data_IF_626170014714
#
_entry.id   IF_626170014714
#
_cell.length_a   1.000
_cell.length_b   1.000
_cell.length_c   1.000
_cell.angle_alpha   90.00
_cell.angle_beta   90.00
_cell.angle_gamma   90.00
#
_symmetry.space_group_name_H-M   'P 1'
#
loop_
_entity.id
_entity.type
_entity.pdbx_description
1 polymer ?
#
# COMPACT_ATOMS: atom_id res chain seq x y z
N UNK A 1 -11.33 -11.83 10.43
CA UNK A 1 -11.84 -12.52 9.19
C UNK A 1 -10.52 -12.26 8.51
N UNK A 2 -10.76 -12.89 7.26
CA UNK A 2 -9.31 -12.90 6.05
C UNK A 2 -9.14 -11.88 5.39
N UNK A 3 -7.94 -10.92 5.65
CA UNK A 3 -7.87 -10.21 4.63
C UNK A 3 -8.13 -10.03 3.18
N UNK A 4 -8.53 -9.45 2.66
CA UNK A 4 -8.70 -9.15 1.46
C UNK A 4 -7.76 -8.73 0.42
N UNK A 5 -7.28 -8.55 -0.36
CA UNK A 5 -5.79 -8.40 -1.26
C UNK A 5 -6.66 -7.46 -2.43
N UNK A 6 -6.12 -6.24 -2.94
CA UNK A 6 -6.43 -5.71 -3.67
C UNK A 6 -4.62 -5.22 -4.14
N UNK A 7 -4.79 -5.10 -5.72
CA UNK A 7 -3.38 -4.71 -6.67
C UNK A 7 -4.08 -3.06 -7.02
N UNK A 8 -2.64 -2.49 -6.92
CA UNK A 8 -2.80 -0.84 -7.99
C UNK A 8 -1.31 -1.68 -8.71
N UNK A 9 -1.43 -1.82 -10.04
CA UNK A 9 -0.50 -1.88 -11.18
C UNK A 9 -0.53 -0.21 -12.22
N UNK A 10 1.09 -0.17 -12.52
CA UNK A 10 1.56 1.06 -13.05
C UNK A 10 1.42 0.59 -14.81
N UNK A 11 1.09 -1.03 -15.25
CA UNK A 11 0.84 -1.56 -16.24
C UNK A 11 -0.18 -2.54 -16.92
N UNK A 12 -0.26 -2.59 -17.95
CA UNK A 12 -1.70 -3.79 -18.42
C UNK A 12 -0.98 -4.83 -18.18
N UNK A 13 0.23 -5.65 -18.19
CA UNK A 13 1.00 -6.77 -17.80
C UNK A 13 0.47 -6.85 -16.70
N UNK A 14 1.11 -6.33 -15.33
CA UNK A 14 0.58 -6.51 -14.60
C UNK A 14 -0.55 -6.56 -13.96
N UNK A 15 -1.87 -5.59 -14.20
CA UNK A 15 -3.30 -5.89 -14.44
C UNK A 15 -3.70 -6.94 -14.88
N UNK A 16 -3.33 -7.27 -16.07
CA UNK A 16 -3.77 -8.80 -16.88
C UNK A 16 -3.34 -10.11 -15.56
N UNK A 17 -2.09 -10.43 -14.75
CA UNK A 17 -1.65 -11.20 -14.22
C UNK A 17 -1.97 -11.16 -13.09
N UNK A 18 -2.40 -9.85 -12.51
CA UNK A 18 -3.40 -9.83 -11.06
C UNK A 18 -5.05 -10.49 -11.20
N UNK A 19 -5.40 -9.89 -12.29
CA UNK A 19 -6.60 -10.49 -12.56
C UNK A 19 -6.33 -11.75 -12.78
N UNK A 20 -5.43 -12.22 -13.65
CA UNK A 20 -5.43 -14.07 -13.92
C UNK A 20 -5.39 -14.61 -12.68
N UNK A 21 -5.13 -14.07 -11.44
CA UNK A 21 -4.86 -15.02 -10.16
C UNK A 21 -6.13 -14.20 -9.52
N UNK A 22 -6.91 -13.87 -9.91
CA UNK A 22 -8.67 -13.50 -9.14
C UNK A 22 -7.98 -12.59 -8.13
N UNK A 23 -7.15 -11.59 -8.00
CA UNK A 23 -6.89 -10.35 -7.39
C UNK A 23 -7.99 -9.22 -8.02
N UNK A 24 -8.52 -8.47 -7.43
CA UNK A 24 -9.16 -6.89 -7.57
C UNK A 24 -7.87 -6.19 -7.83
N UNK A 25 -7.94 -5.72 -8.95
CA UNK A 25 -7.43 -4.38 -9.38
C UNK A 25 -7.78 -3.40 -9.22
N UNK A 26 -7.32 -2.03 -8.86
CA UNK A 26 -8.01 -0.85 -8.62
C UNK A 26 -6.86 0.66 -8.62
N UNK A 27 -7.30 1.33 -9.72
CA UNK A 27 -6.72 2.78 -9.93
C UNK A 27 -6.81 3.97 -9.29
N UNK A 28 -8.25 3.67 -9.19
CA UNK A 28 -9.28 4.70 -8.77
C UNK A 28 -8.97 5.37 -6.92
N UNK A 29 -8.27 6.03 -6.68
CA UNK A 29 -8.08 6.43 -5.15
C UNK A 29 -7.89 7.48 -5.13
N UNK A 30 -9.01 8.16 -4.35
CA UNK A 30 -8.89 9.79 -4.20
C UNK A 30 -7.65 9.90 -3.16
N UNK A 31 -7.01 11.04 -3.79
CA UNK A 31 -5.32 11.18 -3.56
C UNK A 31 -5.38 11.95 -2.60
N UNK A 32 -6.47 13.13 -2.54
CA UNK A 32 -6.80 14.49 -1.98
C UNK A 32 -8.32 14.53 -1.42
N UNK A 33 -8.53 15.55 -0.52
CA UNK A 33 -9.67 15.87 0.15
C UNK A 33 -10.81 16.32 -0.87
N UNK A 34 -10.15 16.80 -1.84
CA UNK A 34 -11.28 17.62 -3.05
C UNK A 34 -11.65 16.65 -3.72
N UNK A 35 -10.82 14.97 -4.02
CA UNK A 35 -11.11 13.89 -5.40
C UNK A 35 -12.95 12.58 -4.55
N UNK A 36 -12.30 12.93 -3.48
CA UNK A 36 -12.87 12.44 -2.44
C UNK A 36 -15.42 12.82 -3.23
N UNK A 37 -15.51 11.72 -3.44
CA UNK A 37 -16.59 11.22 -3.66
C UNK A 37 -17.51 10.39 -2.62
N UNK A 38 -18.79 10.32 -2.90
CA UNK A 38 -19.71 8.95 -2.05
C UNK A 38 -19.16 7.87 -2.94
N UNK A 39 -18.82 6.56 -1.90
CA UNK A 39 -18.47 5.16 -2.46
C UNK A 39 -16.80 5.38 -2.25
N UNK A 40 -16.27 6.70 -2.75
CA UNK A 40 -14.47 6.59 -3.45
C UNK A 40 -13.62 5.82 -2.04
N UNK A 41 -12.87 5.27 -2.46
CA UNK A 41 -11.43 4.87 -2.19
C UNK A 41 -10.71 5.54 -1.65
N UNK A 42 -9.98 5.89 -0.79
CA UNK A 42 -8.80 6.83 -0.55
C UNK A 42 -7.59 6.08 0.02
N UNK A 43 -6.49 6.90 -1.12
CA UNK A 43 -4.97 6.90 -0.52
C UNK A 43 -4.59 7.23 0.52
N UNK A 44 -3.41 6.48 1.06
CA UNK A 44 -2.87 7.00 1.96
C UNK A 44 -2.40 8.79 2.22
N UNK A 45 -2.14 9.02 0.67
CA UNK A 45 -1.91 10.37 0.79
C UNK A 45 -2.90 11.74 1.40
N UNK A 46 -4.33 11.30 1.58
CA UNK A 46 -5.01 11.65 2.37
C UNK A 46 -5.01 12.00 3.94
N UNK A 47 -3.60 11.04 4.52
CA UNK A 47 -3.41 10.68 5.80
C UNK A 47 -4.26 10.45 6.90
N UNK A 48 -4.68 9.82 6.56
CA UNK A 48 -5.61 8.92 7.79
C UNK A 48 -5.00 8.22 8.44
N UNK A 49 -4.68 9.22 9.97
CA UNK A 49 -3.74 8.29 11.01
C UNK A 49 -4.41 7.80 12.51
N UNK A 50 -6.31 8.58 12.84
CA UNK A 50 -6.48 8.38 13.92
C UNK A 50 -8.46 8.12 13.28
N UNK A 51 -8.82 7.51 14.24
CA UNK A 51 -10.50 7.14 14.59
C UNK A 51 -11.08 8.47 14.06
N UNK A 52 -11.22 9.59 14.41
CA UNK A 52 -11.88 11.03 14.21
C UNK A 52 -11.43 11.10 12.28
N UNK A 53 -10.13 10.72 12.05
CA UNK A 53 -9.92 10.40 10.82
C UNK A 53 -11.20 10.10 9.55
N UNK A 54 -11.36 8.34 10.63
CA UNK A 54 -11.53 8.08 9.83
C UNK A 54 -13.62 7.96 9.74
N UNK A 55 -13.89 8.88 11.02
CA UNK A 55 -15.03 9.25 11.21
C UNK A 55 -15.43 10.38 10.25
N UNK A 56 -14.28 11.24 9.87
CA UNK A 56 -15.05 12.23 8.88
C UNK A 56 -15.20 11.42 7.51
N UNK A 57 -14.21 10.77 7.04
CA UNK A 57 -14.19 9.89 5.53
C UNK A 57 -15.31 9.49 5.98
N UNK A 58 -15.89 8.79 6.91
CA UNK A 58 -17.11 8.17 6.90
C UNK A 58 -18.57 8.80 6.40
N UNK A 59 -18.21 9.76 7.57
CA UNK A 59 -19.37 11.43 6.82
C UNK A 59 -19.85 11.52 5.33
N UNK A 60 -18.35 11.50 4.85
CA UNK A 60 -17.85 12.19 3.11
C UNK A 60 -18.48 11.11 2.43
N UNK A 61 -18.98 10.07 3.17
CA UNK A 61 -19.58 8.76 1.78
C UNK A 61 -18.30 7.78 1.41
N UNK A 62 -16.99 7.75 1.76
CA UNK A 62 -16.06 7.38 1.54
C UNK A 62 -16.33 5.75 1.64
N UNK A 63 -16.20 4.70 1.09
CA UNK A 63 -16.36 3.41 1.36
C UNK A 63 -15.11 2.47 1.84
N UNK A 64 -13.99 2.66 2.02
CA UNK A 64 -13.24 2.26 2.23
C UNK A 64 -11.97 3.34 2.36
N UNK A 65 -10.79 3.38 3.38
CA UNK A 65 -10.01 3.97 3.39
C UNK A 65 -8.58 3.29 3.79
N UNK A 66 -7.64 3.84 2.97
CA UNK A 66 -5.97 3.18 3.32
C UNK A 66 -5.42 3.95 4.42
N UNK A 67 -4.95 3.73 5.48
CA UNK A 67 -4.42 3.83 6.69
C UNK A 67 -2.65 4.35 6.52
N UNK A 68 -2.53 5.54 6.76
CA UNK A 68 -0.73 5.97 6.78
C UNK A 68 0.17 5.06 6.72
N UNK A 69 1.14 4.48 6.11
CA UNK A 69 1.99 3.83 6.31
C UNK A 69 2.94 3.87 7.31
N UNK A 70 2.81 5.35 8.22
CA UNK A 70 3.53 4.99 9.17
C UNK A 70 3.18 4.88 10.39
N UNK A 71 1.89 4.30 10.27
CA UNK A 71 0.81 3.70 11.26
C UNK A 71 1.99 2.39 11.70
N UNK A 72 1.77 1.86 13.06
CA UNK A 72 2.53 0.49 13.66
C UNK A 72 1.18 -0.01 13.62
N UNK A 73 1.54 -1.52 14.03
CA UNK A 73 0.38 -2.17 14.04
C UNK A 73 -0.86 -2.00 15.42
N UNK A 74 -0.50 -1.75 16.69
CA UNK A 74 -0.41 -1.37 17.72
C UNK A 74 -1.55 0.05 17.46
N UNK A 75 -0.84 0.80 16.94
CA UNK A 75 -1.92 2.11 16.92
C UNK A 75 -2.80 2.04 15.88
N UNK A 76 -2.75 1.15 14.35
CA UNK A 76 -3.89 0.29 13.94
C UNK A 76 -4.93 -0.30 14.88
N UNK A 77 -4.36 -1.42 15.30
CA UNK A 77 -5.45 -2.41 16.22
C UNK A 77 -6.58 -1.10 17.37
N UNK A 78 -5.48 -0.07 17.68
CA UNK A 78 -6.54 0.67 18.32
C UNK A 78 -7.24 1.93 18.03
N UNK A 79 -7.31 2.75 16.57
CA UNK A 79 -7.88 2.94 15.60
C UNK A 79 -9.79 1.98 15.63
N UNK A 80 -10.62 3.21 16.11
CA UNK A 80 -11.98 2.34 15.43
C UNK A 80 -12.34 2.67 13.88
N UNK A 81 -12.57 1.73 12.95
CA UNK A 81 -12.91 1.52 12.21
C UNK A 81 -14.15 1.74 11.74
N UNK A 82 -15.01 2.45 11.76
CA UNK A 82 -16.20 2.44 11.04
C UNK A 82 -16.50 2.13 9.58
N UNK A 83 -15.98 2.50 8.60
CA UNK A 83 -15.60 2.14 7.54
C UNK A 83 -14.27 1.21 7.19
N UNK A 84 -14.82 0.35 5.87
CA UNK A 84 -13.51 -0.60 5.41
C UNK A 84 -11.94 0.13 5.39
N UNK A 85 -11.19 -0.69 5.82
CA UNK A 85 -10.06 -0.16 5.64
C UNK A 85 -8.94 -1.05 5.99
N UNK A 86 -7.79 -0.19 4.76
CA UNK A 86 -6.65 -0.46 3.88
C UNK A 86 -5.33 -0.38 4.28
N UNK A 87 -4.34 -1.12 4.36
CA UNK A 87 -2.85 -1.08 4.43
C UNK A 87 -2.09 -1.26 3.54
N UNK A 88 -0.86 -0.99 3.27
CA UNK A 88 -0.17 -1.01 1.90
C UNK A 88 0.35 -2.23 2.67
N UNK A 89 0.68 -3.68 2.37
CA UNK A 89 1.27 -4.75 2.57
C UNK A 89 2.76 -4.91 1.87
N UNK A 90 2.00 -4.67 0.49
CA UNK A 90 3.84 -5.05 -0.49
C UNK A 90 3.50 -3.53 -1.71
N UNK A 91 5.08 -3.06 -2.00
CA UNK A 91 5.51 -2.62 -2.72
C UNK A 91 6.12 -1.57 -2.21
N UNK A 92 6.96 -0.59 -3.23
CA UNK A 92 7.46 0.33 -3.04
C UNK A 92 6.75 1.48 -2.96
N UNK A 93 6.62 2.18 -1.78
CA UNK A 93 5.85 3.64 -1.61
C UNK A 93 5.83 4.67 -1.73
N UNK A 94 5.20 6.02 -2.39
CA UNK A 94 5.56 7.29 -2.58
C UNK A 94 6.18 7.51 -1.51
N UNK A 95 7.05 8.18 -1.37
CA UNK A 95 7.79 9.32 -0.64
C UNK A 95 7.71 10.55 -0.82
N UNK A 96 7.89 10.67 -1.78
CA UNK A 96 7.38 12.37 -2.29
C UNK A 96 7.49 12.74 -3.48
N UNK A 97 6.98 13.78 -3.90
CA UNK A 97 6.57 14.40 -5.19
C UNK A 97 8.21 15.16 -5.61
N UNK A 98 8.63 14.91 -6.76
CA UNK A 98 9.93 15.69 -7.50
C UNK A 98 9.37 16.80 -8.30
N UNK A 99 10.19 17.98 -8.02
CA UNK A 99 9.96 19.13 -8.97
C UNK A 99 10.15 18.86 -10.33
N UNK A 100 10.92 17.77 -10.82
CA UNK A 100 11.01 17.47 -12.20
C UNK A 100 10.56 16.46 -12.62
N UNK A 101 9.31 16.23 -13.27
CA UNK A 101 8.40 14.79 -13.60
C UNK A 101 9.59 14.82 -15.04
N UNK A 102 10.28 14.32 -15.34
CA UNK A 102 11.01 14.17 -16.72
C UNK A 102 12.37 12.99 -15.65
N UNK A 103 12.47 12.88 -14.09
CA UNK A 103 13.75 12.43 -13.37
C UNK A 103 13.39 10.61 -13.98
N UNK A 104 13.97 10.21 -14.26
CA UNK A 104 14.14 8.46 -14.14
C UNK A 104 14.95 8.05 -13.48
N UNK A 105 15.07 6.57 -13.47
CA UNK A 105 15.90 5.45 -12.48
C UNK A 105 16.35 5.61 -11.48
N UNK A 106 17.29 5.58 -10.93
CA UNK A 106 17.69 5.61 -9.35
C UNK A 106 18.23 6.78 -8.92
N UNK A 107 18.18 7.35 -8.27
CA UNK A 107 18.53 8.36 -7.07
C UNK A 107 19.35 7.48 -6.26
N UNK A 108 20.32 8.08 -5.53
CA UNK A 108 21.30 7.70 -4.66
C UNK A 108 21.44 8.81 -3.44
N UNK A 109 21.08 8.85 -2.45
CA UNK A 109 21.10 9.28 -1.19
C UNK A 109 22.95 10.14 -0.56
N UNK A 110 23.16 10.62 0.19
CA UNK A 110 24.16 10.45 0.50
C UNK A 110 24.61 9.42 1.52
N UNK A 111 23.52 8.80 1.92
CA UNK A 111 24.14 7.63 2.72
C UNK A 111 24.51 6.42 2.34
N UNK A 112 24.01 6.20 0.15
CA UNK A 112 23.80 5.23 -0.18
C UNK A 112 23.19 4.83 -0.53
N UNK A 113 22.14 5.18 -0.07
CA UNK A 113 20.58 4.10 0.10
C UNK A 113 20.13 4.84 -1.21
N UNK A 114 19.77 4.07 -2.21
CA UNK A 114 19.03 3.71 -3.73
C UNK A 114 17.34 3.92 -3.84
N UNK A 115 16.79 5.32 -4.58
CA UNK A 115 15.20 5.72 -4.56
C UNK A 115 14.86 5.25 -5.78
N UNK A 116 13.67 4.59 -6.39
CA UNK A 116 12.82 4.45 -7.66
C UNK A 116 12.76 6.14 -8.09
N UNK A 117 13.07 7.03 -8.78
CA UNK A 117 12.26 8.03 -9.20
C UNK A 117 11.30 7.50 -10.46
N UNK A 118 10.23 8.00 -10.65
CA UNK A 118 9.71 7.65 -11.72
C UNK A 118 8.58 8.86 -11.85
N UNK A 119 8.54 9.06 -12.77
CA UNK A 119 8.01 10.47 -13.10
C UNK A 119 8.22 11.78 -12.37
N UNK A 120 6.98 12.14 -11.63
CA UNK A 120 7.04 13.31 -10.57
C UNK A 120 7.17 12.32 -9.39
N UNK A 121 7.65 11.26 -9.03
CA UNK A 121 7.64 10.86 -7.94
C UNK A 121 8.73 9.87 -7.16
N UNK A 122 9.01 10.13 -6.33
CA UNK A 122 10.71 9.84 -5.45
C UNK A 122 9.76 8.27 -4.33
N UNK A 123 10.19 7.06 -4.72
CA UNK A 123 9.60 5.93 -4.03
C UNK A 123 10.50 5.52 -3.38
N UNK A 124 10.41 4.32 -2.06
CA UNK A 124 11.13 3.72 -1.31
C UNK A 124 11.90 2.99 -2.18
N UNK A 125 13.37 2.57 -2.09
CA UNK A 125 14.42 2.02 -2.11
C UNK A 125 14.21 0.65 -2.30
N UNK A 126 13.35 -0.13 -1.42
CA UNK A 126 13.08 -1.60 -1.16
C UNK A 126 11.58 -1.69 -1.39
N UNK A 127 10.40 -2.65 -1.06
CA UNK A 127 9.26 -2.85 -1.23
C UNK A 127 9.16 -3.19 0.24
N UNK A 128 7.75 -2.72 0.82
CA UNK A 128 7.19 -3.12 2.37
C UNK A 128 7.02 -4.96 1.33
N UNK A 129 6.77 -5.77 2.53
CA UNK A 129 6.58 -7.03 2.37
C UNK A 129 6.54 -7.51 3.92
N UNK A 130 5.26 -8.33 4.03
CA UNK A 130 4.70 -8.99 5.38
C UNK A 130 4.05 -10.04 5.12
N UNK A 131 3.97 -11.24 4.21
CA UNK A 131 3.57 -12.40 3.97
C UNK A 131 3.50 -13.01 4.51
N UNK A 132 4.90 -13.49 5.46
CA UNK A 132 4.91 -14.19 6.27
C UNK A 132 5.00 -13.91 8.02
N UNK A 133 4.30 -12.66 7.92
CA UNK A 133 3.72 -12.12 9.29
C UNK A 133 1.64 -11.36 8.90
N UNK A 134 1.87 -12.20 7.73
CA UNK A 134 0.31 -11.22 7.36
C UNK A 134 -1.14 -11.70 8.41
N UNK A 135 -0.48 -12.30 9.38
CA UNK A 135 -1.72 -12.71 10.70
C UNK A 135 -1.48 -11.78 11.33
N UNK A 136 -0.42 -11.60 11.90
CA UNK A 136 0.05 -9.98 12.66
C UNK A 136 -1.24 -8.51 11.94
N UNK A 137 -1.25 -8.56 10.70
CA UNK A 137 -2.26 -7.48 10.37
C UNK A 137 -3.42 -7.76 10.72
N UNK A 138 -3.97 -8.91 10.10
CA UNK A 138 -5.07 -9.23 10.25
C UNK A 138 -5.33 -9.31 11.79
N UNK A 139 -5.23 -9.73 12.71
CA UNK A 139 -5.32 -9.39 14.08
C UNK A 139 -5.50 -7.56 14.64
N UNK A 140 -4.86 -6.71 13.89
CA UNK A 140 -5.01 -5.34 13.98
C UNK A 140 -6.43 -5.05 13.18
N UNK A 141 -7.11 -5.86 12.83
CA UNK A 141 -8.76 -5.36 12.42
C UNK A 141 -8.82 -5.09 10.71
N UNK A 142 -7.95 -4.92 9.69
CA UNK A 142 -7.73 -4.28 8.92
C UNK A 142 -8.75 -5.13 8.03
N UNK A 143 -8.91 -4.74 7.28
CA UNK A 143 -10.24 -5.55 6.16
C UNK A 143 -9.53 -6.07 4.80
N UNK A 144 -8.69 -4.92 3.94
CA UNK A 144 -7.68 -5.01 3.09
C UNK A 144 -6.54 -4.36 3.23
N UNK A 145 -5.87 -5.34 2.15
CA UNK A 145 -4.17 -5.37 2.23
C UNK A 145 -3.95 -4.96 0.51
N UNK A 146 -3.75 -3.92 0.46
CA UNK A 146 -2.99 -3.51 -0.79
C UNK A 146 -1.91 -3.60 -1.65
N UNK A 147 -1.29 -4.20 -2.60
CA UNK A 147 -0.34 -4.38 -2.99
C UNK A 147 -0.02 -3.82 -4.20
N UNK A 148 1.00 -2.60 -4.13
CA UNK A 148 1.50 -1.64 -4.87
C UNK A 148 2.87 -2.31 -5.81
N UNK A 149 2.24 -2.75 -7.12
CA UNK A 149 3.39 -3.37 -8.47
C UNK A 149 3.53 -2.05 -8.89
N UNK A 150 5.65 -1.78 -8.91
CA UNK A 150 5.77 -0.90 -9.91
C UNK A 150 6.63 -0.74 -10.89
N UNK A 151 7.76 -2.06 -10.56
CA UNK A 151 8.71 -2.02 -11.51
C UNK A 151 8.84 -4.07 -12.06
N UNK A 152 7.86 -4.41 -11.34
CA UNK A 152 7.94 -5.66 -11.11
C UNK A 152 7.02 -6.28 -12.75
N UNK A 153 7.82 -7.42 -12.94
CA UNK A 153 7.30 -8.00 -14.23
C UNK A 153 6.42 -8.78 -13.75
N UNK A 154 5.75 -9.63 -15.14
CA UNK A 154 4.22 -10.44 -14.53
C UNK A 154 4.74 -11.85 -13.57
N UNK A 155 6.21 -12.18 -13.73
CA UNK A 155 6.62 -13.68 -13.31
C UNK A 155 6.80 -13.18 -11.95
N UNK A 156 7.18 -11.94 -11.13
CA UNK A 156 7.88 -11.26 -10.11
C UNK A 156 6.28 -10.91 -9.64
N UNK A 157 5.65 -10.50 -9.85
CA UNK A 157 3.87 -9.97 -9.61
C UNK A 157 3.20 -11.69 -9.60
N UNK A 158 3.63 -12.93 -10.17
CA UNK A 158 2.97 -13.61 -9.39
C UNK A 158 3.70 -14.68 -8.53
N UNK A 159 5.00 -14.32 -8.28
CA UNK A 159 5.60 -14.98 -6.89
C UNK A 159 5.48 -14.26 -5.68
N UNK A 160 5.17 -12.93 -5.75
CA UNK A 160 4.43 -12.04 -4.89
C UNK A 160 3.58 -12.19 -4.39
N UNK A 161 2.36 -12.74 -5.35
CA UNK A 161 0.69 -12.99 -5.03
C UNK A 161 0.77 -14.51 -3.91
N UNK A 162 1.32 -15.29 -4.81
CA UNK A 162 1.55 -16.67 -4.39
C UNK A 162 2.29 -16.41 -3.22
N UNK A 163 3.43 -15.66 -2.50
CA UNK A 163 3.65 -15.48 -0.95
C UNK A 163 2.48 -15.28 -0.29
N UNK A 164 2.11 -14.18 -0.41
CA UNK A 164 0.68 -13.85 0.40
C UNK A 164 -0.39 -14.82 0.27
N UNK A 165 -0.73 -15.59 -0.95
CA UNK A 165 -1.67 -16.79 -0.52
C UNK A 165 -1.06 -18.09 0.23
N UNK A 166 -0.07 -18.04 0.06
CA UNK A 166 0.23 -19.13 1.23
C UNK A 166 1.09 -18.43 2.07
N UNK A 167 1.28 -17.77 2.35
CA UNK A 167 2.26 -16.99 4.12
C UNK A 167 3.61 -17.16 3.86
N UNK A 168 4.28 -16.99 2.76
CA UNK A 168 5.48 -17.62 2.78
C UNK A 168 6.30 -16.36 2.97
N UNK A 169 7.58 -16.41 2.99
CA UNK A 169 8.51 -15.41 2.90
C UNK A 169 8.99 -15.59 1.43
N UNK A 170 9.76 -14.23 0.69
CA UNK A 170 10.32 -14.37 -0.31
C UNK A 170 12.02 -14.49 0.01
N UNK A 171 12.72 -14.66 -0.91
CA UNK A 171 14.03 -13.95 -1.27
C UNK A 171 14.30 -13.26 -1.60
N UNK A 172 14.10 -12.09 -1.54
CA UNK A 172 13.98 -10.61 -1.68
C UNK A 172 14.46 -9.81 -0.74
N UNK A 173 15.39 -8.18 -1.19
CA UNK A 173 15.64 -7.01 -0.36
C UNK A 173 13.98 -6.58 0.13
N UNK A 174 13.89 -6.35 0.98
CA UNK A 174 12.57 -5.59 1.47
C UNK A 174 12.72 -4.96 2.80
N UNK A 175 11.62 -4.11 3.11
CA UNK A 175 11.23 -3.61 4.44
C UNK A 175 10.02 -4.07 5.10
N UNK A 176 9.74 -4.01 6.27
CA UNK A 176 8.68 -3.91 6.52
C UNK A 176 7.89 -2.76 7.35
N UNK A 177 8.43 -2.17 7.12
CA UNK A 177 7.67 -0.71 7.07
C UNK A 177 7.33 -0.25 8.45
N UNK A 178 7.13 0.93 9.01
CA UNK A 178 6.42 0.73 10.23
C UNK A 178 6.07 0.11 11.33
N UNK A 179 5.40 -0.97 10.52
CA UNK A 179 4.53 -2.39 11.30
C UNK A 179 4.90 -2.70 12.91
N UNK A 180 6.08 -3.12 12.60
CA UNK A 180 6.85 -3.44 14.09
C UNK A 180 7.53 -2.22 14.81
N UNK A 181 7.30 -1.10 14.33
CA UNK A 181 8.46 0.29 15.13
C UNK A 181 7.34 0.02 16.67
N UNK A 182 8.53 0.31 17.64
CA UNK A 182 8.17 0.64 19.07
C UNK A 182 7.78 1.94 18.58
N UNK A 183 7.04 2.58 19.63
CA UNK A 183 6.31 3.92 19.83
C UNK A 183 7.46 4.28 20.62
#
# INVERSE_FOLDING_TARGET
MPIKFIATCLNSEQTQTCESLGIEVTQDYAASYGEISRGSVTDFSVHCFNSAALEQLQNLGVSRATLHPELNLAQIRDIKKPIDTEVVIYGKISLMKLGNPQLRGTVTDRMGAKFLASGDTLHNSVPIFVADKLKDVENSGITHGRMIFTTENAEQVRAVIRAYMFRKPMKIEFTRGKFWAKV
#
